data_IF_537834986613
#
_entry.id   IF_537834986613
#
_cell.length_a   1.000
_cell.length_b   1.000
_cell.length_c   1.000
_cell.angle_alpha   90.00
_cell.angle_beta   90.00
_cell.angle_gamma   90.00
#
_symmetry.space_group_name_H-M   'P 1'
#
loop_
_entity.id
_entity.type
_entity.pdbx_description
1 polymer ?
#
# COMPACT_ATOMS: atom_id res chain seq x y z
N UNK A 1 -57.63 45.95 -44.15
CA UNK A 1 -56.05 46.15 -44.02
C UNK A 1 -55.26 44.84 -43.70
N UNK A 2 -54.59 44.25 -44.54
CA UNK A 2 -53.79 43.21 -43.82
C UNK A 2 -52.08 43.78 -43.23
N UNK A 3 -52.03 43.47 -42.05
CA UNK A 3 -50.72 42.86 -42.01
C UNK A 3 -50.44 42.44 -40.40
N UNK A 4 -49.77 41.04 -40.76
CA UNK A 4 -48.56 40.32 -39.61
C UNK A 4 -47.23 41.28 -39.24
N UNK A 5 -46.94 41.11 -37.93
CA UNK A 5 -45.42 41.12 -37.72
C UNK A 5 -45.43 41.61 -36.08
N UNK A 6 -44.51 40.85 -35.45
CA UNK A 6 -43.39 39.77 -35.49
C UNK A 6 -43.10 39.94 -34.09
N UNK A 7 -42.45 38.26 -33.60
CA UNK A 7 -41.99 38.34 -32.11
C UNK A 7 -40.29 38.70 -31.93
N UNK A 8 -39.75 39.05 -31.41
CA UNK A 8 -38.57 39.27 -30.69
C UNK A 8 -38.45 39.28 -29.37
N UNK A 9 -37.90 37.92 -28.80
CA UNK A 9 -37.64 37.91 -27.23
C UNK A 9 -36.18 37.82 -27.24
N UNK A 10 -35.42 39.14 -26.38
CA UNK A 10 -33.86 39.30 -26.51
C UNK A 10 -33.46 38.73 -25.25
N UNK A 11 -32.28 37.35 -25.50
CA UNK A 11 -32.14 36.95 -24.15
C UNK A 11 -30.53 37.65 -23.41
N UNK A 12 -30.82 38.19 -22.52
CA UNK A 12 -29.97 38.72 -21.42
C UNK A 12 -29.45 38.05 -20.41
N UNK A 13 -27.78 37.41 -20.87
CA UNK A 13 -26.99 37.19 -19.83
C UNK A 13 -26.72 38.15 -18.58
N UNK A 14 -27.04 37.85 -17.49
CA UNK A 14 -26.52 38.93 -16.66
C UNK A 14 -26.42 37.97 -15.01
N UNK A 15 -25.35 38.14 -14.34
CA UNK A 15 -24.86 37.54 -13.12
C UNK A 15 -25.94 36.63 -12.54
N UNK A 16 -25.11 35.77 -12.08
CA UNK A 16 -25.31 34.72 -11.23
C UNK A 16 -24.66 35.55 -9.93
N UNK A 17 -24.96 35.30 -8.84
CA UNK A 17 -24.38 35.55 -7.29
C UNK A 17 -23.06 34.85 -7.10
N UNK A 18 -22.04 35.59 -6.74
CA UNK A 18 -20.69 34.99 -6.59
C UNK A 18 -20.95 34.23 -5.19
N UNK A 19 -21.22 33.08 -5.23
CA UNK A 19 -21.19 32.33 -4.28
C UNK A 19 -19.37 32.27 -4.58
N UNK A 20 -18.82 32.70 -3.31
CA UNK A 20 -17.61 32.12 -2.71
C UNK A 20 -17.34 30.92 -2.81
N UNK A 21 -16.49 30.25 -3.70
CA UNK A 21 -16.29 28.36 -3.26
C UNK A 21 -15.36 28.43 -2.24
N UNK A 22 -16.48 27.44 -1.43
CA UNK A 22 -15.61 27.39 -0.08
C UNK A 22 -14.56 26.26 -0.67
N UNK A 23 -13.24 27.11 -0.68
CA UNK A 23 -12.06 26.27 -1.15
C UNK A 23 -12.02 25.13 0.29
N UNK A 24 -12.68 23.92 -0.32
CA UNK A 24 -12.28 22.37 0.24
C UNK A 24 -11.14 22.24 -0.25
N UNK A 25 -10.10 22.85 0.84
CA UNK A 25 -9.55 22.42 0.63
C UNK A 25 -8.99 20.92 1.97
N UNK A 26 -9.10 19.74 0.73
CA UNK A 26 -8.51 18.28 1.02
C UNK A 26 -7.58 18.82 0.79
N UNK A 27 -6.96 18.60 2.22
CA UNK A 27 -6.28 18.14 2.62
C UNK A 27 -5.91 16.42 2.73
N UNK A 28 -5.05 16.45 2.07
CA UNK A 28 -4.69 15.04 0.58
C UNK A 28 -4.34 14.64 2.39
N UNK A 29 -5.15 13.49 2.87
CA UNK A 29 -4.96 13.33 4.24
C UNK A 29 -3.58 12.53 3.65
N UNK A 30 -2.42 12.95 4.72
CA UNK A 30 -1.23 12.11 4.58
C UNK A 30 -1.37 11.08 5.68
N UNK A 31 -2.67 10.00 5.27
CA UNK A 31 -2.17 8.59 5.72
C UNK A 31 -1.36 8.22 4.91
N UNK A 32 -0.20 8.76 5.16
CA UNK A 32 1.28 7.58 4.79
C UNK A 32 1.18 6.44 5.78
N UNK A 33 1.32 5.32 5.54
CA UNK A 33 1.88 4.26 6.47
C UNK A 33 2.71 4.62 7.34
N UNK A 34 2.22 4.84 8.99
CA UNK A 34 3.16 5.12 9.80
C UNK A 34 3.99 4.22 10.55
N UNK A 35 5.35 4.00 10.76
CA UNK A 35 5.84 2.94 11.56
C UNK A 35 6.58 3.48 12.73
N UNK A 36 6.74 2.98 14.27
CA UNK A 36 7.13 3.64 15.12
C UNK A 36 8.65 2.53 15.55
N UNK A 37 9.49 3.37 16.24
CA UNK A 37 10.68 2.69 16.93
C UNK A 37 11.69 2.74 15.47
N UNK A 38 12.81 1.61 15.69
CA UNK A 38 13.66 1.14 15.14
C UNK A 38 13.09 -0.15 13.97
N UNK A 39 13.39 -0.31 12.89
CA UNK A 39 13.55 -1.63 12.39
C UNK A 39 14.05 -2.98 12.70
N UNK A 40 13.71 -3.58 12.76
CA UNK A 40 14.80 -5.41 13.20
C UNK A 40 15.11 -5.95 12.20
N UNK A 41 16.06 -7.04 12.14
CA UNK A 41 15.88 -8.30 10.97
C UNK A 41 15.19 -9.35 12.27
N UNK A 42 14.75 -10.03 11.67
CA UNK A 42 13.40 -11.08 11.74
C UNK A 42 13.98 -12.44 11.13
N UNK A 43 14.91 -13.36 12.05
CA UNK A 43 15.52 -14.72 11.25
C UNK A 43 14.67 -15.84 11.38
N UNK A 44 13.56 -16.08 12.18
CA UNK A 44 13.10 -17.01 12.53
C UNK A 44 11.36 -16.90 13.32
N UNK A 45 10.99 -15.81 13.32
CA UNK A 45 9.42 -16.00 13.65
C UNK A 45 8.28 -16.45 12.90
N UNK A 46 8.10 -18.14 13.63
CA UNK A 46 6.81 -18.31 12.59
C UNK A 46 5.50 -18.35 12.92
N UNK A 47 4.70 -17.75 12.15
CA UNK A 47 3.25 -17.95 12.31
C UNK A 47 2.34 -18.82 11.48
N UNK A 48 0.99 -19.02 12.14
CA UNK A 48 0.22 -20.07 11.40
C UNK A 48 -1.01 -19.23 10.74
N UNK A 49 -1.51 -18.41 9.93
CA UNK A 49 -2.56 -18.26 8.81
C UNK A 49 -3.06 -18.77 8.15
N UNK A 50 -4.36 -19.05 7.87
CA UNK A 50 -5.33 -20.26 6.95
C UNK A 50 -4.92 -21.20 7.06
N UNK A 51 -4.29 -21.74 7.86
CA UNK A 51 -3.61 -23.01 7.56
C UNK A 51 -2.03 -23.18 7.12
N UNK A 52 -1.04 -21.95 6.33
CA UNK A 52 -0.13 -21.95 6.16
C UNK A 52 0.92 -21.77 7.38
N UNK A 53 1.65 -22.38 7.27
CA UNK A 53 2.58 -21.89 8.73
C UNK A 53 4.14 -21.37 7.90
N UNK A 54 4.47 -20.13 8.09
CA UNK A 54 5.29 -18.92 7.42
C UNK A 54 5.91 -18.39 8.37
N UNK A 55 7.59 -17.32 7.65
CA UNK A 55 7.85 -16.83 8.76
C UNK A 55 7.25 -15.63 8.69
N UNK A 56 7.06 -14.52 9.72
CA UNK A 56 6.25 -13.92 9.62
C UNK A 56 7.01 -12.59 10.49
N UNK A 57 7.00 -11.27 10.39
CA UNK A 57 7.33 -10.35 11.28
C UNK A 57 6.66 -10.51 12.82
N UNK A 58 7.48 -10.08 13.65
CA UNK A 58 6.47 -10.00 15.21
C UNK A 58 5.23 -9.21 15.17
N UNK A 59 4.11 -9.55 15.99
CA UNK A 59 3.16 -9.23 16.02
C UNK A 59 2.90 -7.42 15.86
N UNK A 60 2.10 -7.02 15.38
CA UNK A 60 2.15 -5.38 15.20
C UNK A 60 3.85 -4.91 14.25
N UNK A 61 4.27 -5.53 13.60
CA UNK A 61 5.21 -5.08 12.53
C UNK A 61 4.77 -5.87 11.30
N UNK A 62 5.30 -4.98 9.98
CA UNK A 62 5.14 -5.12 8.62
C UNK A 62 6.64 -5.82 7.97
N UNK A 63 6.09 -5.95 6.99
CA UNK A 63 7.52 -6.23 6.25
C UNK A 63 7.96 -5.46 5.59
N UNK A 64 9.03 -4.67 5.24
CA UNK A 64 9.79 -3.42 5.10
C UNK A 64 10.98 -3.83 3.70
N UNK A 65 11.11 -5.03 4.19
CA UNK A 65 12.40 -5.59 3.57
C UNK A 65 12.57 -7.12 3.62
N UNK A 66 13.34 -7.99 2.47
CA UNK A 66 13.59 -9.55 2.52
C UNK A 66 14.85 -9.82 2.08
N UNK A 67 15.57 -10.71 2.76
CA UNK A 67 16.54 -11.96 2.09
C UNK A 67 15.84 -12.97 2.21
N UNK A 68 15.59 -13.27 0.34
CA UNK A 68 15.17 -14.60 0.38
C UNK A 68 15.74 -15.95 0.56
N UNK A 69 17.05 -15.58 0.47
CA UNK A 69 17.96 -16.44 0.37
C UNK A 69 18.18 -17.33 1.40
N UNK A 70 18.72 -16.66 2.89
CA UNK A 70 18.32 -16.72 4.06
C UNK A 70 17.07 -16.24 4.91
N UNK A 71 15.85 -16.36 4.25
CA UNK A 71 14.84 -16.53 5.08
C UNK A 71 14.85 -15.21 6.29
N UNK A 72 15.13 -14.26 6.07
CA UNK A 72 15.45 -12.93 7.31
C UNK A 72 14.82 -12.02 6.63
N UNK A 73 13.64 -11.48 7.24
CA UNK A 73 12.87 -10.34 7.05
C UNK A 73 13.03 -9.07 8.20
N UNK A 74 13.15 -7.86 7.37
CA UNK A 74 13.44 -7.09 7.77
C UNK A 74 12.01 -6.40 8.31
N UNK A 75 11.53 -5.81 9.55
CA UNK A 75 10.49 -5.74 10.05
C UNK A 75 10.67 -4.40 10.77
N UNK A 76 9.11 -3.27 10.81
CA UNK A 76 9.08 -1.98 11.40
C UNK A 76 7.49 -2.49 11.74
N UNK A 77 7.78 -1.89 12.85
CA UNK A 77 6.52 -1.58 13.94
C UNK A 77 5.35 -0.69 13.48
N UNK A 78 4.51 -1.19 13.11
CA UNK A 78 3.11 -0.08 12.82
C UNK A 78 2.82 0.64 14.26
N UNK A 79 2.35 1.54 13.57
CA UNK A 79 2.02 2.45 14.34
C UNK A 79 0.55 2.03 15.32
N UNK A 80 -0.35 1.41 14.42
CA UNK A 80 -1.99 0.95 14.48
C UNK A 80 -1.95 -0.50 13.55
N UNK A 81 -2.74 -1.24 13.72
CA UNK A 81 -3.02 -2.37 12.86
C UNK A 81 -4.51 -2.75 12.87
N UNK A 82 -5.07 -2.63 11.99
CA UNK A 82 -6.98 -2.71 11.72
C UNK A 82 -6.90 -4.56 11.53
N UNK A 83 -7.81 -5.65 12.32
CA UNK A 83 -7.99 -6.96 12.41
C UNK A 83 -6.87 -7.19 12.52
N UNK A 84 -7.67 -8.89 11.77
CA UNK A 84 -6.23 -9.89 12.62
C UNK A 84 -5.48 -10.14 10.92
N UNK A 85 -4.34 -10.96 11.23
CA UNK A 85 -3.66 -11.53 10.03
C UNK A 85 -4.44 -12.34 8.84
N UNK A 86 -4.44 -12.25 8.02
CA UNK A 86 -5.07 -12.95 7.05
C UNK A 86 -4.35 -13.96 5.92
N UNK A 87 -4.58 -14.78 5.19
CA UNK A 87 -4.01 -15.74 4.26
C UNK A 87 -4.91 -15.00 3.13
N UNK A 88 -3.56 -14.66 2.21
CA UNK A 88 -3.92 -14.32 0.78
C UNK A 88 -3.15 -15.54 -0.15
N UNK A 89 -3.34 -16.23 -1.03
CA UNK A 89 -2.94 -17.08 -1.92
C UNK A 89 -2.83 -16.99 -3.13
N UNK A 90 -3.26 -15.63 -3.83
CA UNK A 90 -3.73 -15.39 -5.00
C UNK A 90 -3.64 -14.02 -5.69
N UNK A 91 -3.77 -12.73 -5.05
CA UNK A 91 -4.05 -11.62 -5.21
C UNK A 91 -2.70 -11.19 -5.89
N UNK A 92 -3.11 -10.65 -7.24
CA UNK A 92 -1.84 -10.33 -8.25
C UNK A 92 -2.40 -8.68 -8.46
N UNK A 93 -1.09 -8.28 -8.41
CA UNK A 93 -1.21 -6.72 -9.10
C UNK A 93 -0.02 -6.67 -9.38
N UNK A 94 0.70 -5.58 -10.55
CA UNK A 94 1.71 -5.32 -11.25
C UNK A 94 2.59 -6.28 -11.49
N UNK A 95 1.76 -7.23 -11.72
CA UNK A 95 2.06 -9.01 -12.62
C UNK A 95 3.07 -9.33 -11.05
N UNK A 96 2.68 -9.21 -10.06
CA UNK A 96 3.67 -9.82 -8.48
C UNK A 96 2.19 -10.53 -7.82
N UNK A 97 2.69 -11.39 -7.06
CA UNK A 97 1.56 -11.75 -6.22
C UNK A 97 1.68 -10.52 -4.92
N UNK A 98 0.89 -9.89 -4.31
CA UNK A 98 0.13 -8.72 -3.41
C UNK A 98 -0.87 -9.40 -2.38
N UNK A 99 -0.68 -8.80 -1.41
CA UNK A 99 -1.82 -8.48 -0.49
C UNK A 99 -3.03 -7.58 -1.18
N UNK A 100 -4.39 -7.43 -0.50
CA UNK A 100 -5.58 -7.08 -1.02
C UNK A 100 -5.04 -5.89 -1.12
N UNK A 101 -5.75 -5.06 -1.53
CA UNK A 101 -5.39 -3.27 -1.48
C UNK A 101 -6.07 -3.05 -0.30
N UNK A 102 -5.05 -2.09 0.31
CA UNK A 102 -5.11 -1.09 1.27
C UNK A 102 -4.03 -2.23 3.04
N UNK A 103 -3.64 -3.44 2.13
CA UNK A 103 -3.42 -4.49 2.96
C UNK A 103 -1.63 -4.36 2.90
N UNK A 104 -0.73 -4.74 3.83
CA UNK A 104 0.72 -4.70 3.90
C UNK A 104 1.11 -6.51 4.23
N UNK A 105 2.14 -6.61 3.66
CA UNK A 105 2.43 -8.19 3.89
C UNK A 105 3.15 -8.23 5.41
N UNK A 106 3.03 -8.90 6.16
CA UNK A 106 3.39 -9.17 8.00
C UNK A 106 4.06 -10.54 7.69
N UNK A 107 4.37 -11.42 6.65
CA UNK A 107 4.49 -12.39 6.57
C UNK A 107 4.68 -13.22 5.19
N UNK A 108 5.46 -14.44 4.41
CA UNK A 108 5.86 -15.14 2.98
C UNK A 108 6.48 -16.02 3.61
N UNK A 109 5.43 -17.14 3.05
CA UNK A 109 5.83 -18.55 2.95
C UNK A 109 6.59 -18.51 1.22
N UNK A 110 7.75 -18.35 1.02
CA UNK A 110 8.31 -18.43 -0.21
C UNK A 110 8.19 -19.43 -1.35
N UNK A 111 8.44 -20.76 -0.90
CA UNK A 111 8.05 -22.13 -1.77
C UNK A 111 6.15 -22.54 -1.72
N UNK A 112 5.34 -21.37 -1.39
CA UNK A 112 3.95 -22.25 -1.36
C UNK A 112 3.62 -20.22 -2.07
N UNK A 113 4.31 -19.25 -2.24
CA UNK A 113 4.18 -17.86 -2.80
C UNK A 113 2.43 -17.83 -1.83
N UNK A 114 3.05 -17.81 -0.76
CA UNK A 114 1.46 -17.47 0.37
C UNK A 114 2.08 -16.22 0.85
N UNK A 115 1.02 -15.40 1.22
CA UNK A 115 1.43 -13.81 2.17
C UNK A 115 0.58 -14.16 3.41
N UNK A 116 1.07 -13.57 4.27
CA UNK A 116 0.19 -13.15 5.68
C UNK A 116 -0.07 -11.43 5.13
N UNK A 117 -1.20 -11.46 5.76
CA UNK A 117 -1.17 -10.24 4.95
C UNK A 117 -2.47 -9.51 6.15
N UNK A 118 -1.99 -8.26 6.65
CA UNK A 118 -2.43 -7.54 7.52
C UNK A 118 -3.20 -5.83 7.39
N UNK A 119 -4.15 -5.30 7.86
CA UNK A 119 -4.46 -4.26 7.41
C UNK A 119 -3.81 -3.35 8.17
N UNK A 120 -2.86 -2.44 7.86
CA UNK A 120 -2.74 -0.96 8.65
C UNK A 120 -3.59 -0.20 9.28
N UNK A 121 -3.70 0.69 10.64
CA UNK A 121 -4.70 1.20 11.19
C UNK A 121 -4.58 2.69 10.34
N UNK A 122 -3.68 2.98 9.30
CA UNK A 122 -3.63 4.15 8.52
C UNK A 122 -3.89 3.95 6.94
N UNK A 123 -4.44 4.03 6.36
CA UNK A 123 -4.66 4.19 4.57
C UNK A 123 -3.20 3.38 4.22
N UNK A 124 -3.23 2.87 3.02
CA UNK A 124 -2.01 2.89 2.06
C UNK A 124 -2.46 3.46 0.92
N UNK A 125 -1.89 4.54 0.32
CA UNK A 125 -2.72 5.84 -0.39
C UNK A 125 -1.60 5.53 -1.66
N UNK A 126 -0.90 4.86 -1.42
CA UNK A 126 0.16 4.89 -3.08
C UNK A 126 1.03 3.38 -2.58
N UNK A 127 1.37 3.35 -3.74
CA UNK A 127 2.23 1.37 -4.39
C UNK A 127 3.56 1.78 -5.68
N UNK A 128 4.14 1.17 -5.47
CA UNK A 128 5.23 1.65 -6.42
C UNK A 128 5.91 -0.19 -6.63
N UNK A 129 6.34 -0.70 -7.40
CA UNK A 129 7.55 -1.91 -7.87
C UNK A 129 8.58 -1.04 -7.65
N UNK A 130 9.37 -1.73 -6.41
CA UNK A 130 10.78 -1.30 -6.46
C UNK A 130 11.76 -1.74 -7.58
N UNK A 131 12.84 -1.23 -8.65
CA UNK A 131 13.59 -1.30 -9.38
C UNK A 131 14.29 -2.10 -9.87
N UNK A 132 14.67 -2.61 -10.66
CA UNK A 132 15.82 -3.98 -10.98
C UNK A 132 17.18 -3.16 -11.52
N UNK A 133 18.51 -3.18 -10.32
CA UNK A 133 18.20 -3.95 -9.21
C UNK A 133 17.34 -3.25 -7.68
N UNK A 134 16.99 -4.53 -7.11
CA UNK A 134 16.34 -3.14 -5.94
C UNK A 134 17.17 -2.72 -4.89
N UNK A 135 16.77 -1.86 -3.70
CA UNK A 135 17.54 -0.81 -3.03
C UNK A 135 17.94 -2.42 -2.14
N UNK A 136 19.15 -1.72 -1.49
CA UNK A 136 19.93 -2.90 -0.80
C UNK A 136 20.24 -2.21 0.66
N UNK A 137 19.85 -2.76 1.85
CA UNK A 137 20.38 -1.89 2.51
C UNK A 137 22.03 -2.99 3.86
N UNK A 138 22.16 -2.18 4.65
CA UNK A 138 23.61 -2.83 5.59
C UNK A 138 23.79 -4.04 5.54
N UNK A 139 22.57 -5.15 5.60
CA UNK A 139 22.53 -6.60 6.12
C UNK A 139 22.13 -6.96 4.35
N UNK A 140 23.09 -6.90 3.61
CA UNK A 140 22.67 -6.89 2.02
C UNK A 140 20.97 -7.47 1.39
N UNK A 141 20.43 -6.67 2.47
CA UNK A 141 18.92 -7.40 2.22
C UNK A 141 17.93 -6.14 0.98
N UNK A 142 17.35 -6.75 0.52
CA UNK A 142 16.84 -5.82 -0.56
C UNK A 142 15.22 -5.47 0.49
N UNK A 143 15.25 -4.50 0.40
CA UNK A 143 14.38 -3.19 1.00
C UNK A 143 13.42 -2.55 0.10
N UNK A 144 11.94 -2.07 0.82
CA UNK A 144 11.06 -1.11 -0.15
C UNK A 144 11.84 -0.05 0.29
N UNK A 145 11.87 1.08 -0.57
CA UNK A 145 13.01 2.26 -0.40
C UNK A 145 12.71 2.97 0.95
N UNK A 146 13.82 3.92 1.04
CA UNK A 146 13.76 4.47 1.98
C UNK A 146 12.58 5.49 2.87
N UNK A 147 12.21 5.09 4.24
CA UNK A 147 11.91 6.11 4.83
C UNK A 147 10.30 5.55 5.10
N UNK A 148 9.55 4.80 5.10
CA UNK A 148 8.01 4.86 5.25
C UNK A 148 7.75 3.81 4.38
N UNK A 149 8.08 2.68 3.61
CA UNK A 149 7.30 1.70 2.88
C UNK A 149 7.22 0.21 3.23
N UNK A 150 6.14 -0.13 3.24
CA UNK A 150 5.77 -1.79 3.83
C UNK A 150 5.85 -2.13 2.16
N UNK A 151 6.43 -3.61 2.50
CA UNK A 151 5.98 -4.25 1.29
C UNK A 151 4.63 -4.23 1.04
N UNK A 152 3.54 -4.76 0.12
CA UNK A 152 2.62 -5.11 -0.03
C UNK A 152 2.46 -6.04 -1.46
N UNK A 153 3.41 -6.16 -1.97
CA UNK A 153 3.76 -7.33 -2.56
C UNK A 153 4.95 -7.79 -2.82
N UNK A 154 5.14 -9.08 -3.78
CA UNK A 154 6.70 -9.58 -3.89
C UNK A 154 6.65 -10.49 -5.14
N UNK A 155 7.55 -10.77 -6.21
CA UNK A 155 7.72 -11.60 -6.68
C UNK A 155 8.96 -12.22 -6.21
N UNK A 156 9.15 -13.41 -5.80
CA UNK A 156 10.14 -14.15 -5.32
C UNK A 156 10.98 -14.30 -6.50
N UNK A 157 10.96 -14.71 -7.56
CA UNK A 157 11.45 -15.30 -8.42
C UNK A 157 12.37 -14.17 -9.57
N UNK A 158 11.82 -13.10 -9.14
CA UNK A 158 12.72 -11.61 -9.65
C UNK A 158 13.62 -11.20 -8.57
N UNK A 159 13.10 -10.95 -7.12
CA UNK A 159 13.59 -10.64 -5.95
C UNK A 159 13.35 -9.11 -6.32
N UNK A 160 11.80 -9.33 -6.31
CA UNK A 160 11.23 -7.22 -6.71
C UNK A 160 10.00 -7.47 -5.56
N UNK A 161 9.60 -6.21 -5.21
CA UNK A 161 8.60 -6.06 -4.61
C UNK A 161 7.39 -4.70 -4.67
N UNK A 162 6.69 -5.20 -4.39
CA UNK A 162 5.40 -3.89 -4.47
C UNK A 162 5.64 -3.10 -2.86
N UNK A 163 5.45 -1.84 -2.94
CA UNK A 163 6.11 -1.03 -1.81
C UNK A 163 5.42 -0.01 -1.63
N UNK A 164 4.51 -0.14 -0.19
CA UNK A 164 3.06 0.01 -0.10
C UNK A 164 3.44 1.46 0.84
N UNK A 165 3.37 2.92 0.61
CA UNK A 165 3.17 3.82 1.68
C UNK A 165 1.35 4.61 2.14
#
# INVERSE_FOLDING_TARGET
MVSLAAVTMLAGCGAAPEEEGAEFDVEVAESSLSFTGVPIYDAGTRCTVGGSTMHCCPTGYAMIGAHLGSDVFKCARLSSTSGSRFLDVGTTRNGMHACPYGSVMVGLHVGNNHLACQSPGTSVVFETVDGSPGTSDTYPMHVCLAGGYAMSGINAGSNLFTCAR
#
